data_IF_313828790573
#
_entry.id   IF_313828790573
#
_cell.length_a   1.000
_cell.length_b   1.000
_cell.length_c   1.000
_cell.angle_alpha   90.00
_cell.angle_beta   90.00
_cell.angle_gamma   90.00
#
_symmetry.space_group_name_H-M   'P 1'
#
loop_
_entity.id
_entity.type
_entity.pdbx_description
1 polymer ?
#
# COMPACT_ATOMS: atom_id res chain seq x y z
N UNK A 1 -2.56 72.85 -31.52
CA UNK A 1 -2.12 71.60 -31.57
C UNK A 1 -1.25 70.94 -30.34
N UNK A 2 -2.08 69.94 -30.07
CA UNK A 2 -1.76 69.11 -29.03
C UNK A 2 -1.24 67.94 -29.49
N UNK A 3 -0.41 66.93 -29.97
CA UNK A 3 -0.03 65.86 -30.49
C UNK A 3 -0.51 64.94 -29.14
N UNK A 4 -1.18 64.00 -29.09
CA UNK A 4 -0.93 62.64 -28.41
C UNK A 4 -0.54 61.69 -27.81
N UNK A 5 -0.38 61.59 -27.10
CA UNK A 5 0.51 60.67 -26.35
C UNK A 5 -0.32 58.96 -26.12
N UNK A 6 0.38 58.44 -27.45
CA UNK A 6 0.21 56.99 -27.18
C UNK A 6 0.67 55.98 -26.10
N UNK A 7 -0.40 55.82 -25.32
CA UNK A 7 0.02 55.20 -24.08
C UNK A 7 -0.12 53.68 -24.70
N UNK A 8 1.39 52.88 -24.84
CA UNK A 8 1.37 51.56 -25.30
C UNK A 8 0.99 50.85 -23.87
N UNK A 9 0.03 50.30 -23.06
CA UNK A 9 -0.03 49.53 -22.15
C UNK A 9 0.65 47.95 -22.71
N UNK A 10 1.70 47.40 -22.06
CA UNK A 10 2.23 46.18 -22.15
C UNK A 10 1.11 45.06 -21.38
N UNK A 11 0.63 44.58 -21.35
CA UNK A 11 0.00 43.41 -20.46
C UNK A 11 0.53 42.62 -20.43
N UNK A 12 1.37 42.06 -19.21
CA UNK A 12 2.15 40.79 -19.09
C UNK A 12 1.56 39.72 -18.39
N UNK A 13 1.28 39.01 -19.44
CA UNK A 13 0.50 38.11 -18.65
C UNK A 13 1.51 37.31 -18.10
N UNK A 14 1.16 37.32 -16.64
CA UNK A 14 2.11 36.37 -15.60
C UNK A 14 1.38 35.04 -15.46
N UNK A 15 1.96 34.06 -16.53
CA UNK A 15 1.93 32.65 -15.97
C UNK A 15 2.29 32.18 -14.96
N UNK A 16 0.80 31.92 -14.09
CA UNK A 16 1.40 31.01 -12.65
C UNK A 16 1.49 29.82 -12.75
N UNK A 17 3.05 29.15 -13.35
CA UNK A 17 2.75 28.01 -13.11
C UNK A 17 2.59 26.75 -11.77
N UNK A 18 1.24 26.39 -11.63
CA UNK A 18 1.04 25.70 -10.74
C UNK A 18 2.23 24.42 -10.63
N UNK A 19 3.15 24.37 -10.62
CA UNK A 19 3.88 23.23 -10.50
C UNK A 19 3.07 22.33 -8.95
N UNK A 20 2.30 20.90 -9.61
CA UNK A 20 2.13 20.36 -8.97
C UNK A 20 3.17 19.43 -7.92
N UNK A 21 3.95 19.76 -6.76
CA UNK A 21 4.09 18.62 -6.01
C UNK A 21 4.09 17.27 -5.74
N UNK A 22 4.57 16.59 -6.47
CA UNK A 22 4.47 15.05 -6.30
C UNK A 22 3.79 14.39 -4.74
N UNK A 23 2.77 14.55 -4.70
CA UNK A 23 2.31 13.88 -3.56
C UNK A 23 3.13 12.35 -3.19
N UNK A 24 3.81 12.95 -1.84
CA UNK A 24 4.32 11.76 -1.62
C UNK A 24 3.24 10.78 -0.50
N UNK A 25 3.88 9.80 -0.02
CA UNK A 25 2.76 8.56 0.53
C UNK A 25 3.23 9.06 1.86
N UNK A 26 2.96 9.46 2.74
CA UNK A 26 3.39 9.68 4.65
C UNK A 26 3.44 7.99 4.62
N UNK A 27 4.60 8.43 5.67
CA UNK A 27 4.69 6.43 6.48
C UNK A 27 3.21 6.10 7.04
N UNK A 28 3.38 4.90 7.40
CA UNK A 28 1.92 4.70 7.93
C UNK A 28 2.37 4.83 9.54
N UNK A 29 1.61 5.16 9.69
CA UNK A 29 0.88 5.38 11.31
C UNK A 29 1.28 4.16 12.29
N UNK A 30 1.73 4.37 13.61
CA UNK A 30 1.72 3.30 14.59
C UNK A 30 0.30 2.88 14.64
N UNK A 31 -0.83 3.41 14.50
CA UNK A 31 -2.22 2.86 14.77
C UNK A 31 -2.57 2.23 13.30
N UNK A 32 -1.75 2.54 12.03
CA UNK A 32 -2.25 1.92 10.89
C UNK A 32 -1.56 0.35 10.76
N UNK A 33 -0.31 0.00 11.97
CA UNK A 33 0.28 -0.57 11.31
C UNK A 33 0.04 -1.82 12.48
N UNK A 34 -0.67 -1.18 13.82
CA UNK A 34 -1.46 -2.21 14.45
C UNK A 34 -2.85 -2.74 14.46
N UNK A 35 -3.29 -2.20 13.35
CA UNK A 35 -5.01 -2.62 12.45
C UNK A 35 -4.34 -3.49 11.67
N UNK A 36 -3.53 -3.13 10.53
CA UNK A 36 -2.50 -4.08 9.97
C UNK A 36 -2.46 -5.58 10.53
N UNK A 37 -1.65 -5.34 11.83
CA UNK A 37 -1.35 -6.45 12.37
C UNK A 37 -2.84 -7.02 12.77
N UNK A 38 -3.55 -6.83 13.42
CA UNK A 38 -4.86 -7.53 13.66
C UNK A 38 -5.61 -7.98 12.61
N UNK A 39 -5.54 -7.37 11.59
CA UNK A 39 -6.25 -7.98 10.35
C UNK A 39 -5.21 -9.56 9.82
N UNK A 40 -4.51 -9.43 9.88
CA UNK A 40 -3.04 -10.60 9.45
C UNK A 40 -3.55 -11.33 10.25
N UNK A 41 -3.98 -11.12 12.15
CA UNK A 41 -3.75 -12.33 12.70
C UNK A 41 -5.03 -12.81 12.61
N UNK A 42 -5.94 -12.35 12.79
CA UNK A 42 -7.43 -12.54 12.27
C UNK A 42 -7.81 -13.73 11.20
N UNK A 43 -6.94 -13.35 10.18
CA UNK A 43 -7.43 -14.23 8.79
C UNK A 43 -6.50 -14.86 8.19
N UNK A 44 -4.96 -14.77 8.72
CA UNK A 44 -4.07 -15.11 8.38
C UNK A 44 -3.43 -16.34 9.12
N UNK A 45 -3.45 -15.90 10.26
CA UNK A 45 -2.59 -16.30 11.34
C UNK A 45 -2.97 -17.78 12.21
N UNK A 46 -3.80 -18.15 11.22
CA UNK A 46 -4.03 -19.31 11.53
C UNK A 46 -2.93 -20.63 10.51
N UNK A 47 -2.80 -19.97 9.65
CA UNK A 47 -1.64 -21.18 9.12
C UNK A 47 -0.70 -20.13 8.67
N UNK A 48 -0.48 -18.98 8.92
CA UNK A 48 1.12 -18.12 8.43
C UNK A 48 1.25 -17.92 9.99
N UNK A 49 2.57 -17.50 9.83
CA UNK A 49 3.27 -16.81 10.74
C UNK A 49 3.16 -15.05 10.55
N UNK A 50 2.48 -14.89 11.45
CA UNK A 50 2.27 -13.16 10.74
C UNK A 50 3.45 -11.92 11.00
N UNK A 51 4.15 -12.29 12.43
CA UNK A 51 5.19 -11.53 12.87
C UNK A 51 6.39 -11.42 12.26
N UNK A 52 7.39 -10.91 12.87
CA UNK A 52 8.86 -11.18 12.67
C UNK A 52 9.59 -11.98 12.55
N UNK A 53 8.90 -13.01 13.57
CA UNK A 53 9.51 -14.69 14.00
C UNK A 53 8.89 -15.39 14.14
N UNK A 54 9.34 -16.55 14.54
CA UNK A 54 8.31 -17.59 14.43
C UNK A 54 8.32 -18.46 12.93
N UNK A 55 7.71 -19.76 13.29
CA UNK A 55 7.25 -20.73 12.01
C UNK A 55 5.87 -20.29 12.08
N UNK A 56 5.94 -20.73 11.10
CA UNK A 56 4.11 -20.84 10.50
C UNK A 56 3.09 -21.92 10.93
N UNK A 57 2.22 -22.21 11.47
CA UNK A 57 1.80 -23.08 11.90
C UNK A 57 1.03 -24.23 11.18
N UNK A 58 1.14 -23.78 9.94
CA UNK A 58 1.53 -24.48 8.70
C UNK A 58 2.49 -24.91 7.79
N UNK A 59 3.31 -25.67 7.89
CA UNK A 59 4.57 -25.61 7.51
C UNK A 59 4.60 -25.22 5.53
N UNK A 60 3.67 -25.67 4.87
CA UNK A 60 3.52 -25.12 3.34
C UNK A 60 3.23 -23.83 3.49
N UNK A 61 2.93 -22.71 4.39
CA UNK A 61 2.13 -21.50 4.23
C UNK A 61 3.72 -20.68 4.66
N UNK A 62 3.97 -19.90 3.37
CA UNK A 62 5.31 -18.83 4.06
C UNK A 62 4.89 -17.67 5.05
N UNK A 63 6.11 -17.40 5.52
CA UNK A 63 5.70 -16.65 6.76
C UNK A 63 5.80 -15.33 6.15
N UNK A 64 4.78 -14.28 6.59
CA UNK A 64 4.68 -13.14 5.32
C UNK A 64 6.01 -12.09 6.05
N UNK A 65 7.06 -12.40 6.68
CA UNK A 65 8.05 -12.09 7.03
C UNK A 65 9.30 -11.90 5.40
N UNK A 66 8.62 -12.78 4.91
CA UNK A 66 9.52 -13.11 3.60
C UNK A 66 8.86 -12.96 2.54
N UNK A 67 7.53 -12.78 2.15
CA UNK A 67 7.04 -12.60 0.87
C UNK A 67 7.63 -11.48 -0.05
N UNK A 68 8.19 -10.40 0.43
CA UNK A 68 8.81 -9.44 -0.78
C UNK A 68 10.03 -10.45 -1.44
N UNK A 69 10.97 -11.18 -0.98
CA UNK A 69 11.35 -12.34 -1.91
C UNK A 69 11.02 -12.80 -3.04
N UNK A 70 9.62 -13.13 -3.10
CA UNK A 70 9.00 -14.16 -4.08
C UNK A 70 8.24 -12.86 -4.97
N UNK A 71 8.32 -12.25 -4.47
CA UNK A 71 7.18 -10.67 -5.46
C UNK A 71 7.16 -9.59 -4.59
N UNK A 72 6.85 -8.62 -5.63
CA UNK A 72 6.03 -7.14 -4.51
C UNK A 72 5.34 -7.18 -4.22
N UNK A 73 4.93 -6.87 -2.54
CA UNK A 73 4.09 -6.61 -2.21
C UNK A 73 2.51 -5.91 -2.39
N UNK A 74 3.09 -4.79 -3.69
CA UNK A 74 1.67 -4.23 -4.19
C UNK A 74 1.03 -5.39 -5.41
N UNK A 75 1.78 -6.02 -5.46
CA UNK A 75 1.08 -7.24 -6.44
C UNK A 75 0.09 -8.23 -5.61
N UNK A 76 -0.06 -8.03 -3.67
CA UNK A 76 -0.99 -8.80 -3.22
C UNK A 76 -2.30 -7.49 -2.82
N UNK A 77 -1.86 -6.34 -3.39
CA UNK A 77 -2.96 -5.42 -3.11
C UNK A 77 -4.24 -5.63 -3.83
N UNK A 78 -3.79 -6.16 -5.67
CA UNK A 78 -4.86 -6.19 -6.56
C UNK A 78 -5.46 -7.87 -6.28
N UNK A 79 -4.30 -8.37 -5.73
CA UNK A 79 -5.10 -10.31 -5.20
C UNK A 79 -6.22 -10.05 -3.86
N UNK A 80 -5.78 -9.03 -3.11
CA UNK A 80 -6.64 -9.01 -2.03
C UNK A 80 -7.62 -8.54 -2.00
N UNK A 81 -7.61 -7.50 -3.49
CA UNK A 81 -8.97 -6.69 -4.02
C UNK A 81 -10.23 -7.85 -4.62
N UNK A 82 -9.38 -8.52 -5.29
CA UNK A 82 -10.22 -9.53 -6.03
C UNK A 82 -10.29 -10.71 -5.27
N UNK A 83 -10.34 -11.06 -4.47
CA UNK A 83 -10.19 -12.06 -3.49
C UNK A 83 -9.29 -13.12 -3.93
N UNK A 84 -8.01 -13.00 -3.08
CA UNK A 84 -7.17 -14.60 -3.37
C UNK A 84 -7.38 -16.20 -3.11
N UNK A 85 -7.48 -16.84 -4.09
CA UNK A 85 -7.88 -17.83 -4.14
C UNK A 85 -6.59 -18.91 -4.90
N UNK A 86 -5.37 -18.95 -3.58
CA UNK A 86 -4.48 -19.33 -3.58
C UNK A 86 -4.06 -21.38 -3.10
N UNK A 87 -4.88 -22.23 -3.81
CA UNK A 87 -4.47 -23.63 -3.59
C UNK A 87 -2.89 -24.02 -3.07
N UNK A 88 -2.62 -24.37 -2.19
CA UNK A 88 -1.61 -24.85 -1.64
C UNK A 88 -1.67 -26.65 -1.58
N UNK A 89 -0.72 -26.94 -2.10
CA UNK A 89 -0.87 -28.24 -1.97
C UNK A 89 -1.01 -29.07 -0.57
N UNK A 90 -2.49 -29.55 -0.65
CA UNK A 90 -3.24 -29.97 0.59
C UNK A 90 -4.00 -28.94 1.48
N UNK A 91 -4.16 -27.75 1.36
CA UNK A 91 -4.74 -26.31 1.74
C UNK A 91 -5.13 -25.21 0.93
N UNK A 92 -6.35 -25.17 0.99
CA UNK A 92 -6.94 -23.85 -0.03
C UNK A 92 -6.36 -22.30 1.43
N UNK A 93 -5.85 -21.78 0.36
CA UNK A 93 -6.33 -20.29 1.70
C UNK A 93 -8.52 -19.59 1.09
N UNK A 94 -8.92 -19.71 2.58
CA UNK A 94 -9.85 -19.13 2.20
C UNK A 94 -10.16 -17.57 1.90
N UNK A 95 -11.52 -17.35 0.62
CA UNK A 95 -11.31 -16.35 0.20
C UNK A 95 -11.90 -15.23 1.20
N UNK A 96 -10.97 -14.05 0.87
CA UNK A 96 -11.16 -13.00 2.34
C UNK A 96 -11.96 -11.65 1.30
N UNK A 97 -13.00 -11.18 2.30
CA UNK A 97 -13.43 -9.75 1.53
C UNK A 97 -13.34 -9.10 2.31
N UNK A 98 -12.06 -7.95 2.50
CA UNK A 98 -11.28 -7.23 2.54
C UNK A 98 -11.58 -5.90 2.01
N UNK A 99 -12.18 -4.93 2.59
CA UNK A 99 -12.52 -3.38 2.34
C UNK A 99 -10.77 -2.65 1.70
N UNK A 100 -10.92 -1.48 0.73
CA UNK A 100 -9.52 -0.94 0.20
C UNK A 100 -8.84 -0.61 2.14
N UNK A 101 -9.43 0.07 2.66
CA UNK A 101 -9.07 0.56 3.93
C UNK A 101 -8.35 -0.63 4.73
N UNK A 102 -8.90 -1.81 5.34
CA UNK A 102 -8.17 -2.92 5.57
C UNK A 102 -6.78 -3.63 4.82
N UNK A 103 -7.02 -3.58 3.52
CA UNK A 103 -5.96 -3.69 2.63
C UNK A 103 -4.56 -2.94 2.56
N UNK A 104 -4.75 -1.38 2.65
CA UNK A 104 -3.79 -0.51 3.04
C UNK A 104 -2.86 -0.74 4.09
N UNK A 105 -4.15 -0.77 5.53
CA UNK A 105 -3.33 -1.31 6.88
C UNK A 105 -2.76 -2.61 6.64
N UNK A 106 -3.22 -3.41 5.90
CA UNK A 106 -2.43 -4.64 6.17
C UNK A 106 -0.94 -4.83 5.67
N UNK A 107 -0.81 -4.20 4.10
CA UNK A 107 -0.14 -4.02 3.36
C UNK A 107 0.63 -3.07 4.30
N UNK A 108 0.24 -1.93 4.12
CA UNK A 108 1.58 -1.33 5.68
C UNK A 108 2.41 -2.11 6.73
N UNK A 109 1.55 -2.86 7.51
CA UNK A 109 2.19 -3.63 8.34
C UNK A 109 2.59 -4.77 7.67
N UNK A 110 2.63 -5.41 6.78
CA UNK A 110 3.44 -6.98 6.08
C UNK A 110 4.66 -5.98 5.25
N UNK A 111 4.55 -4.75 4.66
CA UNK A 111 5.81 -3.46 4.68
C UNK A 111 6.85 -3.64 5.89
N UNK A 112 6.48 -3.83 6.56
CA UNK A 112 6.84 -3.46 8.07
C UNK A 112 7.92 -4.33 8.31
N UNK A 113 7.58 -5.65 8.58
CA UNK A 113 8.12 -6.84 8.60
C UNK A 113 9.32 -7.78 7.66
N UNK A 114 9.17 -7.23 6.21
CA UNK A 114 9.90 -7.86 5.54
C UNK A 114 11.16 -7.83 5.68
N UNK A 115 11.39 -9.17 5.80
CA UNK A 115 13.02 -9.35 6.27
C UNK A 115 14.12 -8.19 4.99
N UNK A 116 15.05 -7.82 4.75
CA UNK A 116 16.09 -7.72 3.54
C UNK A 116 17.48 -8.54 3.55
#
# INVERSE_FOLDING_TARGET
MIPGALFSGVFGAVLLACAALPAQAEPATHATLMRGKAIAQANCGKCHAIGPTGASPNPKSPPFRTLSHKYPLSDLEEALAEGIVVGHEGAEMPQFQLSTGQIEALLAYLGSIQRR
#
